data_IF_810066968718
#
_entry.id   IF_810066968718
#
_cell.length_a   1.000
_cell.length_b   1.000
_cell.length_c   1.000
_cell.angle_alpha   90.00
_cell.angle_beta   90.00
_cell.angle_gamma   90.00
#
_symmetry.space_group_name_H-M   'P 1'
#
loop_
_entity.id
_entity.type
_entity.pdbx_description
1 polymer ?
#
# COMPACT_ATOMS: atom_id res chain seq x y z
N UNK A 1 -69.51 -17.19 15.24
CA UNK A 1 -68.48 -17.70 14.23
C UNK A 1 -68.32 -15.87 13.65
N UNK A 2 -68.98 -15.38 13.12
CA UNK A 2 -68.86 -13.40 12.22
C UNK A 2 -67.91 -13.34 13.13
N UNK A 3 -68.37 -12.93 14.63
CA UNK A 3 -67.49 -11.64 15.57
C UNK A 3 -65.56 -11.86 15.80
N UNK A 4 -65.64 -13.60 15.70
CA UNK A 4 -64.33 -14.09 15.91
C UNK A 4 -63.42 -13.59 14.87
N UNK A 5 -64.15 -14.20 13.21
CA UNK A 5 -63.61 -13.89 12.19
C UNK A 5 -63.16 -12.75 11.88
N UNK A 6 -64.09 -11.25 12.61
CA UNK A 6 -63.89 -10.41 12.21
C UNK A 6 -63.07 -9.70 13.59
N UNK A 7 -62.95 -9.83 14.22
CA UNK A 7 -61.34 -10.02 15.59
C UNK A 7 -60.19 -10.43 15.51
N UNK A 8 -60.29 -11.64 14.09
CA UNK A 8 -59.04 -12.41 13.77
C UNK A 8 -58.64 -11.45 13.05
N UNK A 9 -59.40 -10.84 12.36
CA UNK A 9 -59.05 -10.04 10.79
C UNK A 9 -58.58 -8.94 11.05
N UNK A 10 -58.49 -8.09 11.90
CA UNK A 10 -58.19 -6.74 12.65
C UNK A 10 -56.79 -7.16 13.06
N UNK A 11 -56.82 -8.63 14.37
CA UNK A 11 -55.91 -8.04 14.89
C UNK A 11 -54.17 -8.55 13.84
N UNK A 12 -54.90 -9.47 12.57
CA UNK A 12 -53.55 -9.65 11.91
C UNK A 12 -53.43 -8.38 10.79
N UNK A 13 -54.36 -7.43 10.79
CA UNK A 13 -54.01 -6.42 9.78
C UNK A 13 -52.94 -5.47 10.81
N UNK A 14 -53.43 -5.51 11.95
CA UNK A 14 -52.68 -4.56 13.35
C UNK A 14 -51.24 -4.97 12.95
N UNK A 15 -51.05 -6.58 13.20
CA UNK A 15 -49.92 -6.71 13.32
C UNK A 15 -48.61 -6.67 12.11
N UNK A 16 -49.67 -7.43 11.05
CA UNK A 16 -48.61 -7.11 9.87
C UNK A 16 -48.21 -5.82 9.27
N UNK A 17 -49.12 -4.89 9.91
CA UNK A 17 -49.14 -3.03 9.40
C UNK A 17 -47.36 -3.24 10.13
N UNK A 18 -47.96 -3.35 11.81
CA UNK A 18 -46.54 -2.55 12.90
C UNK A 18 -45.35 -3.61 12.37
N UNK A 19 -45.53 -5.02 12.03
CA UNK A 19 -44.32 -6.08 11.64
C UNK A 19 -43.94 -4.77 10.03
N UNK A 20 -44.54 -4.79 9.35
CA UNK A 20 -43.88 -4.22 7.72
C UNK A 20 -43.06 -2.33 8.09
N UNK A 21 -43.83 -2.23 9.45
CA UNK A 21 -43.25 -0.79 9.63
C UNK A 21 -42.25 -0.76 9.98
N UNK A 22 -41.76 -2.24 11.03
CA UNK A 22 -40.42 -2.42 12.07
C UNK A 22 -39.50 -2.66 11.31
N UNK A 23 -39.54 -3.97 9.97
CA UNK A 23 -38.96 -4.23 9.16
C UNK A 23 -38.47 -3.18 8.05
N UNK A 24 -39.15 -2.07 7.50
CA UNK A 24 -38.66 -0.96 6.46
C UNK A 24 -37.90 0.45 7.54
N UNK A 25 -37.96 0.18 8.73
CA UNK A 25 -37.12 1.25 9.59
C UNK A 25 -36.00 0.79 9.89
N UNK A 26 -35.91 -0.98 9.77
CA UNK A 26 -34.12 -1.45 9.42
C UNK A 26 -33.53 -1.34 8.52
N UNK A 27 -34.52 -2.14 7.01
CA UNK A 27 -34.01 -1.80 6.16
C UNK A 27 -33.35 -0.34 5.60
N UNK A 28 -34.28 0.59 5.74
CA UNK A 28 -34.10 2.28 5.76
C UNK A 28 -32.37 2.16 7.04
N UNK A 29 -32.30 1.81 8.20
CA UNK A 29 -31.24 2.03 8.51
C UNK A 29 -29.94 1.18 8.21
N UNK A 30 -30.29 -0.38 7.24
CA UNK A 30 -29.39 -0.60 6.53
C UNK A 30 -28.95 0.02 5.76
N UNK A 31 -29.54 0.28 5.20
CA UNK A 31 -29.47 1.17 3.56
C UNK A 31 -28.67 2.25 3.84
N UNK A 32 -28.68 3.46 4.76
CA UNK A 32 -28.00 4.30 5.28
C UNK A 32 -26.65 3.96 5.67
N UNK A 33 -26.59 2.77 6.14
CA UNK A 33 -25.22 2.88 6.94
C UNK A 33 -24.33 1.96 5.51
N UNK A 34 -24.93 1.45 4.89
CA UNK A 34 -24.36 1.24 3.39
C UNK A 34 -23.78 2.11 2.41
N UNK A 35 -25.19 3.21 2.16
CA UNK A 35 -24.78 4.43 1.44
C UNK A 35 -23.17 5.13 1.96
N UNK A 36 -23.25 5.21 3.59
CA UNK A 36 -21.53 5.43 3.99
C UNK A 36 -20.43 4.80 4.13
N UNK A 37 -20.89 3.55 4.04
CA UNK A 37 -19.47 2.25 3.57
C UNK A 37 -19.25 2.59 2.58
N UNK A 38 -20.38 2.88 1.13
CA UNK A 38 -19.79 3.28 0.13
C UNK A 38 -19.07 4.39 -0.38
N UNK A 39 -19.50 5.14 0.11
CA UNK A 39 -19.20 6.63 0.15
C UNK A 39 -17.45 6.82 0.73
N UNK A 40 -17.26 5.68 1.63
CA UNK A 40 -15.99 5.70 2.45
C UNK A 40 -14.64 4.95 1.55
N UNK A 41 -15.74 3.92 1.31
CA UNK A 41 -14.81 3.12 -0.52
C UNK A 41 -14.60 3.86 -1.47
N UNK A 42 -15.40 4.73 -1.75
CA UNK A 42 -14.70 5.77 -2.89
C UNK A 42 -13.61 6.61 -2.56
N UNK A 43 -14.18 7.27 -1.36
CA UNK A 43 -13.20 8.26 -1.34
C UNK A 43 -11.49 6.99 -0.80
N UNK A 44 -11.35 6.19 -0.30
CA UNK A 44 -9.96 5.91 0.09
C UNK A 44 -9.55 5.21 -1.69
N UNK A 45 -10.57 4.82 -2.23
CA UNK A 45 -10.05 4.33 -3.78
C UNK A 45 -9.55 5.63 -4.36
N UNK A 46 -10.28 6.56 -4.13
CA UNK A 46 -9.69 7.91 -4.94
C UNK A 46 -8.15 8.25 -4.32
N UNK A 47 -7.93 8.45 -2.78
CA UNK A 47 -6.82 8.53 -2.29
C UNK A 47 -5.56 8.10 -2.67
N UNK A 48 -6.05 6.55 -3.10
CA UNK A 48 -4.77 5.39 -3.73
C UNK A 48 -4.33 5.55 -4.50
N UNK A 49 -5.54 5.92 -5.90
CA UNK A 49 -5.10 6.53 -7.09
C UNK A 49 -4.50 7.34 -7.11
N UNK A 50 -4.42 8.85 -6.39
CA UNK A 50 -3.64 10.01 -6.18
C UNK A 50 -2.33 9.55 -5.99
N UNK A 51 -2.39 8.45 -4.80
CA UNK A 51 -0.91 7.79 -4.24
C UNK A 51 -0.37 6.84 -5.10
N UNK A 52 -0.92 6.05 -5.87
CA UNK A 52 -0.41 5.77 -7.20
C UNK A 52 0.17 6.74 -8.47
N UNK A 53 -0.46 7.34 -8.72
CA UNK A 53 -0.03 8.77 -9.92
C UNK A 53 1.12 9.15 -9.41
N UNK A 54 1.31 9.82 -8.06
CA UNK A 54 2.00 10.40 -7.49
C UNK A 54 3.51 9.53 -7.54
N UNK A 55 3.71 8.34 -7.11
CA UNK A 55 4.77 7.20 -7.25
C UNK A 55 4.99 7.32 -8.49
N UNK A 56 3.85 7.05 -9.31
CA UNK A 56 4.37 6.58 -10.87
C UNK A 56 5.14 7.87 -11.21
N UNK A 57 4.65 9.17 -10.75
CA UNK A 57 5.71 10.22 -11.80
C UNK A 57 7.13 10.25 -11.30
N UNK A 58 6.87 10.10 -9.75
CA UNK A 58 8.45 10.02 -9.04
C UNK A 58 9.63 9.13 -9.55
N UNK A 59 8.85 7.73 -9.52
CA UNK A 59 9.48 6.66 -10.47
C UNK A 59 9.91 6.82 -11.80
N UNK A 60 9.31 7.16 -12.36
CA UNK A 60 9.82 7.33 -13.96
C UNK A 60 10.97 8.12 -14.05
N UNK A 61 11.87 7.62 -14.54
CA UNK A 61 13.42 8.04 -14.87
C UNK A 61 13.47 9.44 -15.47
N UNK A 62 12.49 9.91 -16.60
CA UNK A 62 12.49 11.30 -16.82
C UNK A 62 11.65 12.06 -16.10
N UNK A 63 11.27 11.85 -15.51
CA UNK A 63 10.59 12.87 -14.23
C UNK A 63 11.81 13.22 -13.31
N UNK A 64 12.78 11.97 -12.69
CA UNK A 64 13.76 11.82 -11.83
C UNK A 64 14.43 12.89 -12.42
N UNK A 65 15.17 12.76 -13.36
CA UNK A 65 15.73 13.32 -14.31
C UNK A 65 15.64 14.96 -14.48
N UNK A 66 14.07 15.46 -14.34
CA UNK A 66 13.99 16.76 -14.83
C UNK A 66 13.78 17.32 -13.24
N UNK A 67 13.52 16.55 -12.44
CA UNK A 67 13.33 16.88 -10.61
C UNK A 67 15.01 17.16 -10.24
N UNK A 68 16.01 15.84 -10.65
CA UNK A 68 17.17 16.53 -10.25
C UNK A 68 17.83 17.67 -10.72
N UNK A 69 17.41 17.66 -12.50
CA UNK A 69 17.94 18.93 -13.06
C UNK A 69 17.63 20.64 -12.24
N UNK A 70 16.19 20.29 -12.03
CA UNK A 70 15.38 21.36 -11.72
C UNK A 70 15.67 22.17 -9.96
N UNK A 71 15.78 20.84 -9.22
CA UNK A 71 15.37 21.38 -7.64
C UNK A 71 16.75 20.17 -7.18
N UNK A 72 17.19 19.65 -7.39
CA UNK A 72 17.98 19.05 -6.03
C UNK A 72 19.14 18.89 -7.02
N UNK A 73 19.94 19.10 -7.62
CA UNK A 73 21.31 19.27 -8.41
C UNK A 73 21.90 18.17 -8.25
N UNK A 74 21.91 16.83 -7.77
CA UNK A 74 22.60 15.97 -7.41
C UNK A 74 23.52 15.73 -8.19
N UNK A 75 24.75 15.50 -7.84
CA UNK A 75 25.85 14.86 -9.32
C UNK A 75 25.50 13.59 -9.61
N UNK A 76 25.76 12.79 -10.86
CA UNK A 76 25.51 11.32 -11.08
C UNK A 76 26.94 10.61 -9.96
N UNK A 77 26.19 9.60 -9.29
CA UNK A 77 27.27 9.02 -8.55
C UNK A 77 27.78 7.63 -9.93
N UNK A 78 28.90 7.85 -9.96
CA UNK A 78 29.03 6.88 -10.92
C UNK A 78 28.80 5.48 -11.13
N UNK A 79 28.09 4.52 -11.58
CA UNK A 79 27.74 2.94 -11.16
C UNK A 79 29.32 2.24 -11.38
N UNK A 80 29.94 2.41 -9.91
CA UNK A 80 31.15 1.36 -10.19
C UNK A 80 31.14 -0.23 -10.98
N UNK A 81 30.90 -0.46 -11.12
CA UNK A 81 30.76 -1.79 -11.83
C UNK A 81 31.80 -2.58 -10.90
N UNK A 82 31.85 -3.94 -10.10
CA UNK A 82 32.43 -4.33 -9.29
C UNK A 82 33.44 -4.69 -9.78
N UNK A 83 33.47 -5.42 -11.31
CA UNK A 83 34.42 -5.28 -12.09
C UNK A 83 35.65 -4.48 -12.00
N UNK A 84 35.56 -3.19 -11.95
CA UNK A 84 36.56 -2.19 -12.12
C UNK A 84 37.18 -2.12 -10.74
N UNK A 85 36.94 -2.93 -9.20
CA UNK A 85 37.64 -2.87 -8.11
C UNK A 85 38.88 -3.76 -8.80
N UNK A 86 39.63 -3.37 -9.07
CA UNK A 86 41.03 -3.77 -9.45
C UNK A 86 41.76 -3.96 -7.70
N UNK A 87 41.12 -5.25 -7.38
CA UNK A 87 41.47 -5.82 -5.69
C UNK A 87 42.95 -5.47 -5.57
N UNK A 88 43.02 -4.64 -4.64
CA UNK A 88 44.26 -3.69 -3.98
C UNK A 88 45.06 -5.07 -3.44
N UNK A 89 45.45 -6.19 -4.04
CA UNK A 89 45.69 -7.54 -3.41
C UNK A 89 47.25 -7.36 -3.81
N UNK A 90 47.71 -6.53 -4.55
CA UNK A 90 48.82 -6.15 -4.58
C UNK A 90 49.75 -6.06 -3.48
N UNK A 91 48.95 -5.61 -2.36
CA UNK A 91 49.93 -4.49 -1.18
C UNK A 91 49.94 -5.90 -0.32
N UNK A 92 49.08 -7.03 -0.23
CA UNK A 92 48.85 -8.63 0.08
C UNK A 92 50.12 -9.14 0.18
N UNK A 93 50.45 -9.42 -1.23
CA UNK A 93 51.31 -10.33 -1.81
C UNK A 93 52.28 -9.88 -1.64
N UNK A 94 52.95 -8.64 -1.89
CA UNK A 94 54.08 -8.00 -1.42
C UNK A 94 54.85 -8.15 0.00
N UNK A 95 53.31 -7.94 0.87
CA UNK A 95 53.87 -8.37 2.68
C UNK A 95 54.02 -9.97 2.81
N UNK A 96 53.31 -10.45 2.25
CA UNK A 96 53.57 -11.93 2.69
C UNK A 96 54.65 -12.75 1.64
N UNK A 97 55.49 -12.41 1.22
CA UNK A 97 56.52 -12.23 0.43
C UNK A 97 57.52 -12.16 1.31
N UNK A 98 57.71 -10.73 1.68
CA UNK A 98 58.73 -10.53 2.41
C UNK A 98 59.03 -11.51 3.89
N UNK A 99 57.55 -11.18 4.09
CA UNK A 99 57.70 -12.06 5.66
C UNK A 99 58.11 -13.77 5.47
N UNK A 100 57.96 -14.23 4.16
CA UNK A 100 58.36 -15.93 3.80
C UNK A 100 59.68 -15.77 3.82
N UNK A 101 59.95 -14.46 3.17
CA UNK A 101 61.76 -14.85 3.08
C UNK A 101 62.39 -14.42 4.26
N UNK A 102 61.85 -13.75 4.98
CA UNK A 102 62.77 -13.43 6.47
C UNK A 102 62.74 -14.95 7.34
N UNK A 103 60.91 -15.41 7.17
CA UNK A 103 61.43 -16.34 8.38
C UNK A 103 62.07 -17.67 7.71
N UNK A 104 62.75 -17.99 6.24
CA UNK A 104 63.48 -18.71 5.78
C UNK A 104 64.86 -18.25 5.86
N UNK A 105 65.49 -16.96 5.83
CA UNK A 105 66.49 -16.88 6.57
C UNK A 105 66.97 -16.58 7.61
N UNK A 106 66.04 -17.07 8.73
CA UNK A 106 66.19 -17.47 10.68
C UNK A 106 66.04 -18.77 10.46
N UNK A 107 66.21 -19.91 9.82
CA UNK A 107 66.09 -21.42 10.27
C UNK A 107 67.27 -22.01 8.94
#
# INVERSE_FOLDING_TARGET
>A
MMRFFTLFIIIFSVSGTVWSMWLNSELKNDDIRLEIIKNKIIEIDEKINIAEAEWTFITNAKHIEYLNNKYLKLKPIPINDISSIKIKNTIFSKKLDKTNKILKEIN
#
